data_IF_111004662685
#
_entry.id   IF_111004662685
#
_cell.length_a   1.000
_cell.length_b   1.000
_cell.length_c   1.000
_cell.angle_alpha   90.00
_cell.angle_beta   90.00
_cell.angle_gamma   90.00
#
_symmetry.space_group_name_H-M   'P 1'
#
loop_
_entity.id
_entity.type
_entity.pdbx_description
1 polymer ?
#
# COMPACT_ATOMS: atom_id res chain seq x y z
N UNK A 1 22.30 -34.43 1.13
CA UNK A 1 22.48 -33.07 0.46
C UNK A 1 20.95 -32.96 0.26
N UNK A 2 20.15 -32.05 1.01
CA UNK A 2 18.01 -32.38 1.36
C UNK A 2 18.08 -30.79 -0.37
N UNK A 3 17.75 -30.79 -0.47
CA UNK A 3 17.20 -29.49 -1.66
C UNK A 3 16.22 -29.43 -1.56
N UNK A 4 15.30 -28.31 -0.73
CA UNK A 4 13.99 -27.95 -0.95
C UNK A 4 13.76 -26.85 -1.44
N UNK A 5 12.97 -27.14 -2.93
CA UNK A 5 12.71 -25.73 -3.91
C UNK A 5 12.10 -26.64 -4.98
N UNK A 6 10.49 -27.64 -4.18
CA UNK A 6 9.29 -27.47 -5.29
C UNK A 6 8.19 -27.47 -3.70
N UNK A 7 7.81 -26.41 -4.12
CA UNK A 7 6.16 -26.43 -3.77
C UNK A 7 5.50 -26.76 -5.12
N UNK A 8 5.03 -27.35 -5.24
CA UNK A 8 4.11 -27.48 -6.45
C UNK A 8 2.80 -26.76 -6.34
N UNK A 9 2.65 -25.23 -6.59
CA UNK A 9 1.55 -24.47 -6.75
C UNK A 9 0.41 -25.08 -7.79
N UNK A 10 -0.95 -25.76 -6.87
CA UNK A 10 -1.92 -26.65 -7.53
C UNK A 10 -2.72 -26.10 -8.49
N UNK A 11 -2.47 -24.05 -8.73
CA UNK A 11 -3.21 -22.96 -9.56
C UNK A 11 -2.97 -23.13 -11.12
N UNK A 12 -2.22 -23.78 -11.44
CA UNK A 12 -1.69 -23.46 -12.98
C UNK A 12 -2.22 -24.82 -13.35
N UNK A 13 -3.72 -24.26 -14.07
CA UNK A 13 -4.44 -24.79 -15.45
C UNK A 13 -5.33 -23.45 -16.15
N UNK A 14 -4.85 -22.84 -16.74
CA UNK A 14 -5.89 -22.21 -17.99
C UNK A 14 -5.57 -20.52 -18.33
N UNK A 15 -4.07 -20.32 -18.72
CA UNK A 15 -4.10 -19.09 -19.69
C UNK A 15 -5.43 -18.96 -20.35
N UNK A 16 -6.42 -18.05 -20.73
CA UNK A 16 -6.98 -17.19 -21.74
C UNK A 16 -6.30 -16.01 -21.87
N UNK A 17 -6.34 -16.09 -23.50
CA UNK A 17 -5.46 -15.44 -24.28
C UNK A 17 -6.89 -14.53 -24.83
N UNK A 18 -6.79 -12.66 -24.56
CA UNK A 18 -7.42 -12.08 -24.91
C UNK A 18 -7.41 -10.94 -25.74
N UNK A 19 -6.12 -11.54 -26.54
CA UNK A 19 -5.64 -10.67 -27.87
C UNK A 19 -6.65 -9.82 -28.96
N UNK A 20 -7.69 -10.17 -28.55
CA UNK A 20 -8.96 -10.11 -29.38
C UNK A 20 -9.63 -8.76 -29.38
N UNK A 21 -9.81 -8.07 -28.03
CA UNK A 21 -9.73 -6.73 -27.29
C UNK A 21 -9.76 -5.63 -28.50
N UNK A 22 -8.80 -5.52 -29.32
CA UNK A 22 -8.31 -4.29 -29.94
C UNK A 22 -9.01 -4.44 -31.42
N UNK A 23 -10.18 -3.89 -31.17
CA UNK A 23 -10.73 -3.00 -32.62
C UNK A 23 -12.12 -2.93 -32.80
N UNK A 24 -12.72 -1.83 -32.31
CA UNK A 24 -14.00 -1.20 -33.39
C UNK A 24 -14.18 0.25 -32.43
N UNK A 25 -13.94 1.29 -32.85
CA UNK A 25 -14.03 2.84 -32.42
C UNK A 25 -15.90 3.02 -33.03
N UNK A 26 -16.38 3.85 -32.43
CA UNK A 26 -17.94 3.89 -32.64
C UNK A 26 -18.29 4.90 -33.35
N UNK A 27 -19.26 4.73 -33.83
CA UNK A 27 -20.13 6.04 -34.70
C UNK A 27 -20.88 6.71 -33.79
N UNK A 28 -21.33 7.94 -34.28
CA UNK A 28 -21.62 9.11 -33.29
C UNK A 28 -23.19 9.53 -33.35
N UNK A 29 -23.43 10.13 -32.59
CA UNK A 29 -25.06 10.98 -33.16
C UNK A 29 -26.15 10.68 -31.60
N UNK A 30 -27.22 11.07 -31.38
CA UNK A 30 -27.42 12.71 -31.04
C UNK A 30 -28.17 12.87 -29.44
N UNK A 31 -28.39 13.84 -29.08
CA UNK A 31 -28.38 14.51 -27.92
C UNK A 31 -30.39 14.80 -27.64
N UNK A 32 -30.78 14.16 -26.37
CA UNK A 32 -32.71 14.50 -26.05
C UNK A 32 -32.35 14.86 -24.91
N UNK A 33 -32.84 16.16 -24.39
CA UNK A 33 -33.42 16.66 -23.14
C UNK A 33 -34.10 15.77 -21.90
N UNK A 34 -34.01 16.57 -20.62
CA UNK A 34 -34.45 15.94 -19.17
C UNK A 34 -35.83 15.94 -19.64
N UNK A 35 -36.32 14.46 -18.56
CA UNK A 35 -37.68 14.43 -18.06
C UNK A 35 -37.32 13.78 -16.35
N UNK A 36 -38.37 14.65 -15.19
CA UNK A 36 -38.40 14.13 -14.05
C UNK A 36 -39.56 13.37 -13.81
N UNK A 37 -39.51 12.34 -13.20
CA UNK A 37 -40.69 12.31 -11.88
C UNK A 37 -39.86 11.23 -11.07
N UNK A 38 -39.51 11.46 -10.13
CA UNK A 38 -40.94 11.16 -9.14
C UNK A 38 -40.09 10.02 -7.83
N UNK A 39 -40.76 10.03 -6.54
CA UNK A 39 -39.72 9.40 -5.58
C UNK A 39 -39.89 8.19 -5.35
N UNK A 40 -39.17 7.18 -4.99
CA UNK A 40 -39.44 6.10 -4.85
C UNK A 40 -38.47 5.57 -3.71
N UNK A 41 -39.29 5.38 -2.33
CA UNK A 41 -38.73 4.89 -1.48
C UNK A 41 -37.39 4.23 -0.89
N UNK A 42 -37.04 3.77 -0.40
CA UNK A 42 -36.16 2.34 -0.98
C UNK A 42 -34.86 2.24 0.28
N UNK A 43 -34.66 2.34 1.32
CA UNK A 43 -33.22 2.12 2.29
C UNK A 43 -32.45 3.37 2.52
N UNK A 44 -31.85 3.16 3.71
CA UNK A 44 -30.70 3.95 3.93
C UNK A 44 -29.21 3.33 3.37
N UNK A 45 -29.01 4.27 2.46
CA UNK A 45 -27.78 4.03 2.04
C UNK A 45 -26.78 4.57 3.03
N UNK A 46 -26.01 3.64 3.57
CA UNK A 46 -25.01 3.81 4.43
C UNK A 46 -23.85 3.60 3.57
N UNK A 47 -23.47 5.38 3.65
CA UNK A 47 -22.49 5.85 3.38
C UNK A 47 -21.42 5.37 4.21
N UNK A 48 -20.57 4.01 3.79
CA UNK A 48 -19.58 3.07 4.36
C UNK A 48 -18.65 3.53 3.39
N UNK A 49 -17.48 3.88 3.63
CA UNK A 49 -16.30 4.98 2.69
C UNK A 49 -15.59 3.50 1.86
N UNK A 50 -15.32 4.10 0.58
CA UNK A 50 -14.15 3.68 -0.16
C UNK A 50 -13.97 2.25 -0.62
N UNK A 51 -14.67 1.31 0.00
CA UNK A 51 -13.68 -0.15 -0.12
C UNK A 51 -14.27 -1.35 -0.67
N UNK A 52 -15.77 -0.84 -0.15
CA UNK A 52 -16.73 -2.05 -0.57
C UNK A 52 -17.92 -1.50 -2.34
N UNK A 53 -17.80 -2.50 -2.84
CA UNK A 53 -18.58 -2.05 -4.11
C UNK A 53 -19.24 -2.63 -4.77
N UNK A 54 -20.81 -2.91 -4.65
CA UNK A 54 -21.88 -3.48 -5.82
C UNK A 54 -21.38 -3.33 -7.43
N UNK A 55 -21.21 -4.74 -7.37
CA UNK A 55 -20.84 -4.47 -9.30
C UNK A 55 -21.49 -5.19 -10.31
N UNK A 56 -21.83 -4.69 -10.93
CA UNK A 56 -22.72 -4.77 -12.51
C UNK A 56 -22.57 -5.31 -13.01
N UNK A 57 -22.95 -5.29 -14.50
CA UNK A 57 -22.56 -5.27 -15.51
C UNK A 57 -22.08 -3.80 -16.37
N UNK A 58 -22.68 -2.92 -15.85
CA UNK A 58 -22.65 -1.56 -16.39
C UNK A 58 -21.43 -0.84 -15.84
N UNK A 59 -20.92 -1.09 -14.76
CA UNK A 59 -19.96 -0.49 -13.57
C UNK A 59 -18.64 -1.19 -13.37
N UNK A 60 -18.29 -2.81 -13.62
CA UNK A 60 -17.06 -3.83 -14.10
C UNK A 60 -16.33 -3.42 -14.43
N UNK A 61 -16.44 -2.70 -15.45
CA UNK A 61 -15.07 -2.26 -16.62
C UNK A 61 -14.70 -1.26 -15.11
N UNK A 62 -15.22 -0.38 -15.13
CA UNK A 62 -14.56 0.54 -14.57
C UNK A 62 -14.36 0.83 -13.05
N UNK A 63 -14.51 -0.06 -12.11
CA UNK A 63 -14.74 -0.89 -10.93
C UNK A 63 -13.89 -1.87 -10.05
N UNK A 64 -13.68 -3.02 -11.36
CA UNK A 64 -12.89 -3.85 -11.32
C UNK A 64 -11.72 -3.35 -12.15
N UNK A 65 -12.07 -3.30 -13.45
CA UNK A 65 -10.79 -3.74 -14.52
C UNK A 65 -10.06 -2.24 -14.69
N UNK A 66 -10.53 -1.06 -14.20
CA UNK A 66 -9.72 -0.05 -14.02
C UNK A 66 -8.83 0.02 -12.85
N UNK A 67 -9.93 0.61 -12.16
CA UNK A 67 -9.34 0.16 -10.67
C UNK A 67 -8.66 -0.26 -10.15
N UNK A 68 -8.85 -2.02 -10.75
CA UNK A 68 -7.55 -3.12 -10.54
C UNK A 68 -5.91 -2.62 -11.01
N UNK A 69 -5.88 -1.34 -11.80
CA UNK A 69 -5.18 -0.48 -12.51
C UNK A 69 -3.84 0.30 -11.29
N UNK A 70 -5.38 0.51 -10.81
CA UNK A 70 -4.12 2.21 -9.64
C UNK A 70 -4.16 0.88 -7.85
N UNK A 71 -5.35 0.01 -7.77
CA UNK A 71 -5.74 -1.04 -6.44
C UNK A 71 -5.38 -2.37 -6.84
N UNK A 72 -5.06 -3.32 -5.97
CA UNK A 72 -5.46 -4.42 -6.32
C UNK A 72 -7.28 -4.53 -5.89
N UNK A 73 -7.76 -5.71 -6.73
CA UNK A 73 -9.50 -5.93 -6.41
C UNK A 73 -9.94 -7.25 -6.29
N UNK A 74 -10.83 -7.35 -5.39
CA UNK A 74 -11.07 -8.74 -4.63
C UNK A 74 -12.39 -8.39 -5.45
N UNK A 75 -12.83 -10.07 -5.93
CA UNK A 75 -14.24 -9.68 -6.68
C UNK A 75 -14.80 -10.82 -5.92
N UNK A 76 -15.72 -10.98 -5.34
CA UNK A 76 -16.63 -11.85 -4.40
C UNK A 76 -17.72 -12.21 -5.16
N UNK A 77 -17.79 -13.34 -5.51
CA UNK A 77 -19.15 -13.84 -6.38
C UNK A 77 -20.17 -14.55 -5.77
N UNK A 78 -21.31 -13.66 -5.20
CA UNK A 78 -22.57 -14.74 -4.03
C UNK A 78 -23.71 -14.84 -4.52
N UNK A 79 -24.27 -15.15 -4.14
CA UNK A 79 -26.08 -15.08 -4.42
C UNK A 79 -26.70 -15.12 -3.12
N UNK A 80 -27.55 -14.71 -3.18
CA UNK A 80 -29.04 -15.08 -2.02
C UNK A 80 -29.47 -15.96 -1.64
N UNK A 81 -29.52 -16.55 -0.20
CA UNK A 81 -30.07 -17.86 -0.42
C UNK A 81 -29.13 -19.09 -0.02
N UNK A 82 -27.99 -18.71 -0.27
CA UNK A 82 -26.92 -19.56 0.01
C UNK A 82 -26.18 -19.50 1.55
N UNK A 83 -26.26 -20.47 2.46
CA UNK A 83 -25.94 -20.20 3.91
C UNK A 83 -24.49 -19.91 4.27
N UNK A 84 -23.46 -19.96 3.15
CA UNK A 84 -22.17 -20.28 3.31
C UNK A 84 -21.73 -18.79 2.14
N UNK A 85 -22.63 -18.26 1.03
CA UNK A 85 -22.42 -17.05 0.68
C UNK A 85 -22.67 -16.10 1.75
N UNK A 86 -23.44 -15.92 2.58
CA UNK A 86 -24.26 -15.07 3.79
C UNK A 86 -23.26 -15.17 4.47
N UNK A 87 -22.98 -16.07 5.13
CA UNK A 87 -21.65 -16.13 5.82
C UNK A 87 -20.74 -15.60 5.79
N UNK A 88 -20.24 -15.51 4.36
CA UNK A 88 -18.73 -15.28 4.03
C UNK A 88 -18.51 -13.89 3.42
N UNK A 89 -19.65 -12.88 2.74
CA UNK A 89 -19.87 -12.02 2.31
C UNK A 89 -19.32 -11.18 3.66
N UNK A 90 -20.08 -11.08 4.78
CA UNK A 90 -19.61 -10.40 6.26
C UNK A 90 -18.12 -10.01 6.45
N UNK A 91 -17.32 -11.45 6.35
CA UNK A 91 -16.16 -11.69 6.73
C UNK A 91 -15.04 -11.10 5.70
N UNK A 92 -15.43 -10.56 4.32
CA UNK A 92 -15.15 -10.39 3.57
C UNK A 92 -15.23 -8.61 3.43
N UNK A 93 -15.76 -8.22 3.47
CA UNK A 93 -16.11 -6.74 4.40
C UNK A 93 -15.50 -6.25 5.32
N UNK A 94 -15.88 -7.24 6.63
CA UNK A 94 -14.54 -7.13 7.67
C UNK A 94 -13.25 -6.61 7.13
N UNK A 95 -12.78 -7.66 6.92
CA UNK A 95 -11.23 -7.78 5.88
C UNK A 95 -10.98 -5.98 4.69
N UNK A 96 -11.84 -5.94 4.26
CA UNK A 96 -11.71 -5.04 3.61
C UNK A 96 -11.60 -3.45 4.33
N UNK A 97 -12.67 -3.40 5.50
CA UNK A 97 -12.51 -1.75 5.96
C UNK A 97 -11.08 -2.07 7.12
N UNK A 98 -10.81 -3.26 7.69
CA UNK A 98 -9.02 -3.58 8.47
C UNK A 98 -8.33 -3.25 7.14
N UNK A 99 -8.48 -3.26 5.97
CA UNK A 99 -7.40 -2.97 5.01
C UNK A 99 -7.13 -1.67 4.70
N UNK A 100 -8.09 -0.74 5.15
CA UNK A 100 -7.39 0.59 5.36
C UNK A 100 -7.38 1.33 3.39
N UNK A 101 -8.29 0.11 3.10
CA UNK A 101 -8.26 1.44 1.32
C UNK A 101 -6.77 0.57 0.47
N UNK A 102 -6.13 -0.59 1.12
CA UNK A 102 -5.26 -1.05 0.67
C UNK A 102 -5.89 -1.95 -0.97
N UNK A 103 -7.00 -2.17 -0.88
CA UNK A 103 -7.88 -3.06 -1.79
C UNK A 103 -9.16 -3.01 -1.84
N UNK A 104 -10.16 -2.88 -2.75
CA UNK A 104 -10.87 -2.71 -2.89
C UNK A 104 -12.26 -4.06 -3.40
N UNK A 105 -13.06 -4.53 -2.26
CA UNK A 105 -13.75 -5.40 -2.20
C UNK A 105 -15.01 -4.95 -3.02
N UNK A 106 -15.33 -6.31 -4.33
CA UNK A 106 -16.25 -5.83 -5.55
C UNK A 106 -17.57 -6.86 -5.35
N UNK A 107 -18.27 -6.80 -4.98
CA UNK A 107 -19.76 -8.12 -4.76
C UNK A 107 -20.43 -8.08 -5.85
N UNK A 108 -20.80 -9.46 -6.34
CA UNK A 108 -21.36 -9.44 -7.48
C UNK A 108 -22.31 -10.66 -6.89
N UNK A 109 -23.77 -10.45 -7.39
CA UNK A 109 -24.49 -11.43 -7.20
C UNK A 109 -24.63 -11.85 -8.45
N UNK A 110 -24.74 -13.46 -8.65
CA UNK A 110 -24.65 -14.16 -10.02
C UNK A 110 -25.59 -14.52 -10.52
N UNK A 111 -26.88 -14.09 -9.58
CA UNK A 111 -28.49 -14.06 -9.70
C UNK A 111 -29.00 -13.11 -10.72
N UNK A 112 -28.36 -11.96 -10.49
CA UNK A 112 -28.90 -10.46 -10.95
C UNK A 112 -27.82 -10.49 -12.28
N UNK A 113 -26.38 -10.96 -12.33
CA UNK A 113 -25.20 -10.42 -13.27
C UNK A 113 -25.34 -12.20 -14.14
N UNK A 114 -25.75 -13.14 -14.44
CA UNK A 114 -25.32 -14.33 -14.54
C UNK A 114 -24.66 -14.07 -16.01
N UNK A 115 -24.06 -12.86 -17.06
CA UNK A 115 -23.61 -13.19 -18.12
C UNK A 115 -22.16 -12.55 -17.31
N UNK A 116 -21.62 -11.78 -16.10
CA UNK A 116 -20.62 -11.71 -15.64
C UNK A 116 -19.81 -12.88 -14.92
N UNK A 117 -20.63 -14.05 -14.43
CA UNK A 117 -20.27 -15.53 -13.55
C UNK A 117 -20.14 -16.05 -14.74
N UNK A 118 -20.50 -15.98 -16.04
CA UNK A 118 -19.73 -17.02 -17.57
C UNK A 118 -18.97 -16.19 -17.71
N UNK A 119 -18.54 -14.92 -17.78
CA UNK A 119 -16.89 -14.23 -18.02
C UNK A 119 -16.03 -14.79 -17.06
N UNK A 120 -15.89 -14.95 -16.02
CA UNK A 120 -15.25 -15.32 -14.98
C UNK A 120 -15.13 -16.93 -14.79
N UNK A 121 -16.16 -17.26 -15.85
CA UNK A 121 -16.63 -18.83 -15.49
C UNK A 121 -16.97 -19.54 -13.96
N UNK A 122 -17.42 -19.24 -13.75
CA UNK A 122 -17.56 -18.93 -11.91
C UNK A 122 -18.40 -20.26 -12.19
N UNK A 123 -18.12 -21.78 -11.83
CA UNK A 123 -18.92 -22.99 -11.58
C UNK A 123 -19.70 -22.91 -10.24
N UNK A 124 -19.52 -21.97 -9.29
CA UNK A 124 -20.86 -21.85 -8.02
C UNK A 124 -20.32 -21.43 -7.04
N UNK A 125 -20.87 -20.88 -6.52
CA UNK A 125 -21.00 -19.84 -4.93
C UNK A 125 -20.61 -20.01 -3.65
N UNK A 126 -19.73 -19.98 -2.90
CA UNK A 126 -19.19 -18.89 -3.03
C UNK A 126 -17.65 -18.97 -3.72
N UNK A 127 -17.43 -18.19 -4.99
CA UNK A 127 -16.24 -17.44 -5.40
C UNK A 127 -15.47 -16.75 -5.32
N UNK A 128 -14.13 -16.78 -5.41
CA UNK A 128 -13.35 -15.49 -5.18
C UNK A 128 -12.32 -15.05 -5.99
N UNK A 129 -12.33 -14.33 -6.63
CA UNK A 129 -11.27 -14.25 -7.65
C UNK A 129 -10.42 -12.27 -7.07
N UNK A 130 -8.90 -12.80 -7.38
CA UNK A 130 -8.10 -11.54 -7.22
C UNK A 130 -7.74 -10.82 -8.56
N UNK A 131 -8.05 -9.40 -8.65
CA UNK A 131 -7.35 -8.82 -10.28
C UNK A 131 -6.77 -7.69 -9.61
N UNK A 132 -5.68 -7.71 -10.33
CA UNK A 132 -4.53 -6.47 -10.37
C UNK A 132 -4.10 -6.31 -11.55
N UNK A 133 -4.02 -5.31 -11.80
CA UNK A 133 -3.42 -4.25 -13.16
C UNK A 133 -4.40 -5.02 -14.68
N UNK A 134 -5.65 -4.82 -14.23
CA UNK A 134 -6.66 -5.57 -15.51
C UNK A 134 -6.53 -6.87 -15.61
N UNK A 135 -5.71 -8.00 -14.33
CA UNK A 135 -5.68 -9.04 -15.16
C UNK A 135 -6.01 -10.09 -13.71
N UNK A 136 -7.09 -11.36 -13.66
CA UNK A 136 -7.15 -12.33 -12.27
C UNK A 136 -5.93 -13.05 -12.33
N UNK A 137 -5.38 -12.45 -11.31
CA UNK A 137 -3.88 -13.45 -10.55
C UNK A 137 -4.45 -14.59 -9.77
N UNK A 138 -5.14 -14.60 -9.08
CA UNK A 138 -5.59 -16.01 -8.62
C UNK A 138 -7.44 -15.61 -8.38
N UNK A 139 -7.64 -17.19 -8.06
CA UNK A 139 -9.18 -17.49 -7.54
C UNK A 139 -8.70 -18.44 -6.84
N UNK A 140 -10.13 -18.96 -6.26
CA UNK A 140 -10.46 -19.85 -5.64
C UNK A 140 -12.15 -19.82 -5.35
N UNK A 141 -12.63 -21.54 -4.69
CA UNK A 141 -14.31 -21.37 -4.83
C UNK A 141 -13.92 -22.58 -3.26
N UNK A 142 -15.79 -21.90 -2.38
CA UNK A 142 -15.53 -22.15 -1.40
C UNK A 142 -15.67 -21.13 -0.27
N UNK A 143 -15.96 -21.96 0.39
CA UNK A 143 -15.71 -20.70 2.19
C UNK A 143 -14.09 -21.46 2.47
N UNK A 144 -13.27 -20.55 2.96
CA UNK A 144 -12.20 -21.11 3.09
C UNK A 144 -11.83 -20.25 5.00
N UNK A 145 -11.38 -20.62 6.04
CA UNK A 145 -10.86 -20.22 6.73
C UNK A 145 -10.41 -18.93 7.11
N UNK A 146 -10.58 -17.41 7.87
CA UNK A 146 -10.09 -16.57 7.63
C UNK A 146 -8.63 -16.66 7.86
N UNK A 147 -7.91 -16.94 8.56
CA UNK A 147 -6.83 -17.14 8.37
C UNK A 147 -6.47 -17.21 7.23
N UNK A 148 -6.45 -18.23 6.34
CA UNK A 148 -6.20 -18.32 4.96
C UNK A 148 -6.43 -17.63 3.97
N UNK A 149 -7.53 -16.71 4.25
CA UNK A 149 -8.26 -15.74 3.68
C UNK A 149 -6.99 -14.48 3.69
N UNK A 150 -7.32 -14.25 5.47
CA UNK A 150 -5.83 -12.96 4.99
C UNK A 150 -4.30 -13.19 4.08
N UNK A 151 -4.24 -14.66 4.68
CA UNK A 151 -2.91 -14.93 3.90
C UNK A 151 -2.91 -15.18 2.63
N UNK A 152 -4.13 -14.85 1.91
CA UNK A 152 -4.09 -15.23 0.26
C UNK A 152 -4.09 -13.61 0.09
N UNK A 153 -5.38 -13.11 1.21
CA UNK A 153 -5.41 -11.09 0.31
C UNK A 153 -3.53 -10.79 0.45
N UNK A 154 -3.16 -11.34 1.84
CA UNK A 154 -1.67 -10.80 2.03
C UNK A 154 -0.83 -10.59 0.49
N UNK A 155 -0.81 -12.51 0.15
CA UNK A 155 -0.21 -12.86 -1.11
C UNK A 155 -0.83 -12.21 -2.69
N UNK A 156 -1.69 -11.73 -2.70
CA UNK A 156 -2.37 -11.16 -4.14
C UNK A 156 -1.92 -9.66 -3.98
N UNK A 157 -1.97 -8.80 -2.50
CA UNK A 157 -1.54 -7.83 -2.72
C UNK A 157 0.00 -7.36 -2.69
N UNK A 158 0.80 -8.81 -2.07
CA UNK A 158 2.11 -8.00 -2.72
C UNK A 158 2.60 -8.79 -4.26
N UNK A 159 1.32 -9.59 -4.78
CA UNK A 159 1.17 -9.68 -5.95
C UNK A 159 1.37 -8.79 -7.10
N UNK A 160 0.22 -7.67 -6.60
CA UNK A 160 0.17 -6.44 -7.23
C UNK A 160 0.92 -5.44 -6.73
N UNK A 161 2.43 -5.29 -6.31
CA UNK A 161 3.05 -4.62 -5.60
C UNK A 161 2.59 -3.69 -4.74
N UNK A 162 1.46 -4.00 -3.76
CA UNK A 162 1.26 -2.97 -2.49
C UNK A 162 1.51 -4.19 -1.39
N UNK A 163 2.60 -3.26 -0.98
CA UNK A 163 2.83 -3.82 0.35
C UNK A 163 2.08 -3.35 1.19
N UNK A 164 0.96 -4.90 1.54
CA UNK A 164 0.28 -4.84 2.52
C UNK A 164 1.28 -4.97 4.06
N UNK A 165 1.19 -3.57 4.58
CA UNK A 165 1.68 -3.96 6.52
C UNK A 165 1.04 -4.60 7.04
N UNK A 166 1.88 -5.60 7.15
CA UNK A 166 0.93 -7.03 7.91
C UNK A 166 0.07 -5.89 8.97
N UNK A 167 -0.99 -6.35 9.66
CA UNK A 167 -1.71 -6.00 11.04
C UNK A 167 -1.02 -5.51 11.69
N UNK A 168 -0.62 -3.94 11.91
CA UNK A 168 0.26 -3.64 12.49
C UNK A 168 0.29 -4.37 14.06
N UNK A 169 0.90 -4.14 14.90
CA UNK A 169 1.30 -4.39 16.11
C UNK A 169 0.09 -3.03 17.13
N UNK A 170 -1.14 -3.49 17.45
CA UNK A 170 -2.15 -2.49 18.01
C UNK A 170 -1.33 -1.11 19.08
N UNK A 171 0.01 -1.91 19.65
CA UNK A 171 0.67 -0.97 20.57
C UNK A 171 1.18 0.35 20.03
N UNK A 172 1.18 1.06 18.26
CA UNK A 172 1.85 1.57 17.69
C UNK A 172 0.27 2.30 17.38
N UNK A 173 -1.27 1.93 17.41
CA UNK A 173 -1.87 2.65 16.98
C UNK A 173 -2.12 3.98 17.24
N UNK A 174 -1.73 4.45 18.87
CA UNK A 174 -2.00 5.60 19.49
C UNK A 174 -0.69 6.38 18.77
N UNK A 175 0.27 5.66 18.70
CA UNK A 175 1.18 6.64 18.04
C UNK A 175 1.39 6.86 16.29
N UNK A 176 0.66 6.14 15.97
CA UNK A 176 0.95 5.88 14.19
C UNK A 176 -0.65 6.89 14.31
N UNK A 177 -1.91 7.19 14.52
CA UNK A 177 -2.52 7.92 14.66
C UNK A 177 -2.26 9.70 15.21
N UNK A 178 -1.36 9.61 16.25
CA UNK A 178 -0.56 11.12 16.36
C UNK A 178 0.37 11.40 15.21
N UNK A 179 1.27 10.82 14.51
CA UNK A 179 2.01 10.83 13.48
C UNK A 179 1.55 11.64 12.25
N UNK A 180 0.01 10.55 12.02
CA UNK A 180 -0.73 11.14 11.04
C UNK A 180 -1.26 12.20 11.03
N UNK A 181 -1.73 13.02 12.37
CA UNK A 181 -2.72 14.02 12.97
C UNK A 181 -1.19 15.11 13.13
N UNK A 182 -0.45 14.63 12.84
CA UNK A 182 0.94 15.95 12.72
C UNK A 182 0.89 15.90 14.30
N UNK A 183 0.41 15.52 15.54
CA UNK A 183 0.80 15.88 17.06
C UNK A 183 1.96 15.03 16.92
N UNK A 184 3.29 15.56 16.79
CA UNK A 184 4.65 15.00 16.96
C UNK A 184 4.80 15.12 18.56
N UNK A 185 4.56 15.60 19.38
CA UNK A 185 4.75 15.28 20.44
C UNK A 185 3.75 14.54 21.29
N UNK A 186 2.65 14.07 20.80
CA UNK A 186 2.09 12.87 21.32
C UNK A 186 2.51 11.48 20.29
N UNK A 187 2.80 11.30 19.82
CA UNK A 187 3.23 10.87 18.78
C UNK A 187 4.53 10.26 19.50
N UNK A 188 5.54 11.17 19.96
CA UNK A 188 6.88 10.78 20.35
C UNK A 188 6.71 10.12 21.47
N UNK A 189 5.74 10.46 22.45
CA UNK A 189 5.71 9.91 23.96
C UNK A 189 4.97 8.65 23.93
N UNK A 190 4.73 8.22 22.18
CA UNK A 190 3.59 6.98 22.48
C UNK A 190 4.95 6.05 22.06
N UNK A 191 5.51 6.23 21.14
CA UNK A 191 6.68 5.41 20.47
C UNK A 191 7.71 5.63 22.03
N UNK A 192 8.20 6.47 22.81
CA UNK A 192 8.97 6.30 23.79
C UNK A 192 8.28 5.10 24.68
N UNK A 193 7.45 5.20 24.98
CA UNK A 193 6.15 4.08 26.00
C UNK A 193 6.58 2.98 25.59
N UNK A 194 6.56 2.51 24.30
CA UNK A 194 6.08 1.41 23.20
C UNK A 194 8.07 0.70 23.98
N UNK A 195 9.00 1.45 23.58
CA UNK A 195 10.54 1.25 23.43
C UNK A 195 11.00 1.35 25.29
N UNK A 196 9.98 1.77 26.03
CA UNK A 196 10.88 1.47 27.54
C UNK A 196 9.93 0.14 27.91
N UNK A 197 9.58 -0.24 27.45
CA UNK A 197 8.64 -1.78 27.68
C UNK A 197 9.64 -2.70 26.44
N UNK A 198 9.60 -2.19 25.46
CA UNK A 198 10.39 -2.92 24.20
C UNK A 198 11.56 -2.46 23.61
N UNK A 199 12.78 -2.43 24.56
CA UNK A 199 14.09 -1.48 23.68
C UNK A 199 14.05 -1.91 22.56
N UNK A 200 13.92 -2.93 21.91
CA UNK A 200 14.79 -3.46 20.77
C UNK A 200 13.16 -3.66 19.88
N UNK A 201 12.13 -2.84 19.88
CA UNK A 201 11.20 -2.79 19.01
C UNK A 201 11.20 -2.10 18.00
N UNK A 202 11.54 -2.53 16.57
CA UNK A 202 12.33 -1.87 15.66
C UNK A 202 10.93 -0.76 14.52
N UNK A 203 10.03 -1.34 15.19
CA UNK A 203 8.65 -0.34 14.59
C UNK A 203 8.59 1.10 14.98
N UNK A 204 8.76 1.02 16.68
CA UNK A 204 8.57 1.96 17.40
C UNK A 204 9.92 2.34 17.06
N UNK A 205 11.01 2.23 17.16
CA UNK A 205 12.35 2.79 16.73
C UNK A 205 12.45 3.51 15.71
N UNK A 206 11.66 3.20 14.02
CA UNK A 206 11.84 2.95 12.70
C UNK A 206 10.62 4.70 13.17
N UNK A 207 9.18 4.80 14.07
CA UNK A 207 8.66 5.62 14.14
C UNK A 207 8.93 7.02 15.12
N UNK A 208 9.96 6.93 15.94
CA UNK A 208 10.80 7.81 17.33
C UNK A 208 11.48 8.53 15.93
N UNK A 209 11.84 7.87 14.74
CA UNK A 209 12.77 8.40 14.04
C UNK A 209 12.18 9.32 13.11
N UNK A 210 10.95 8.90 12.43
CA UNK A 210 10.38 9.71 11.61
C UNK A 210 9.49 10.93 12.28
N UNK A 211 9.38 10.83 13.34
CA UNK A 211 8.86 11.91 14.15
C UNK A 211 9.88 13.17 13.95
N UNK A 212 10.87 12.68 14.79
CA UNK A 212 12.03 13.47 14.57
C UNK A 212 13.22 14.09 13.46
N UNK A 213 12.79 13.22 12.04
CA UNK A 213 12.68 13.90 10.95
C UNK A 213 11.42 15.04 10.23
N UNK A 214 10.40 14.52 10.93
CA UNK A 214 9.00 15.86 10.36
C UNK A 214 9.57 16.56 11.34
N UNK A 215 9.78 16.43 12.48
CA UNK A 215 10.38 17.87 13.24
C UNK A 215 12.03 18.70 12.59
N UNK A 216 12.52 18.20 12.19
CA UNK A 216 13.90 19.15 11.52
C UNK A 216 13.23 19.42 10.39
N UNK A 217 12.58 18.94 9.47
CA UNK A 217 11.80 19.67 8.35
C UNK A 217 10.50 20.87 8.79
N UNK A 218 9.94 20.79 9.94
CA UNK A 218 9.00 21.84 9.95
C UNK A 218 9.43 22.96 10.09
N UNK A 219 8.59 23.62 9.17
CA UNK A 219 8.97 24.95 8.82
C UNK A 219 9.95 25.52 8.22
N UNK A 220 10.93 24.16 7.37
CA UNK A 220 11.25 24.77 6.54
C UNK A 220 10.63 24.87 5.20
N UNK A 221 11.55 25.59 4.25
CA UNK A 221 11.06 25.72 2.88
C UNK A 221 12.23 24.71 2.33
N UNK A 222 11.18 23.51 1.26
CA UNK A 222 12.23 22.33 0.60
C UNK A 222 12.46 23.29 -0.10
N UNK A 223 12.60 24.10 -1.23
CA UNK A 223 13.06 24.28 -2.44
C UNK A 223 14.47 25.41 -1.98
N UNK A 224 14.34 26.23 -1.38
CA UNK A 224 15.39 27.01 -0.60
C UNK A 224 16.52 26.33 0.48
N UNK A 225 16.02 25.58 0.83
CA UNK A 225 16.77 24.50 1.68
C UNK A 225 17.60 23.39 0.64
N UNK A 226 17.16 22.46 -0.27
CA UNK A 226 17.81 22.22 -1.38
C UNK A 226 18.52 22.96 -2.27
N UNK A 227 18.53 24.72 -2.53
CA UNK A 227 19.17 25.45 -3.02
C UNK A 227 20.40 25.91 -2.48
N UNK A 228 20.08 26.10 -1.11
CA UNK A 228 21.44 26.54 -0.51
C UNK A 228 22.40 25.38 -0.05
N UNK A 229 21.46 24.19 0.18
CA UNK A 229 22.55 23.18 -0.20
C UNK A 229 23.46 22.69 -1.02
N UNK A 230 22.65 22.90 -2.33
CA UNK A 230 23.69 22.79 -3.22
C UNK A 230 24.94 24.18 -3.85
N UNK A 231 24.31 25.45 -3.18
CA UNK A 231 25.21 26.83 -3.70
C UNK A 231 26.15 26.36 -2.17
N UNK A 232 26.26 25.49 -1.27
CA UNK A 232 27.44 25.35 -0.15
C UNK A 232 27.96 24.21 -0.39
N UNK A 233 28.40 23.40 -0.85
CA UNK A 233 28.76 21.58 -0.70
C UNK A 233 29.69 21.17 0.71
N UNK A 234 29.98 22.09 1.38
CA UNK A 234 30.69 22.15 2.39
C UNK A 234 29.80 22.50 4.31
N UNK A 235 28.90 22.88 3.50
CA UNK A 235 27.81 23.56 4.93
C UNK A 235 26.61 22.12 5.42
N UNK A 236 27.63 21.77 6.42
CA UNK A 236 27.35 20.47 6.81
C UNK A 236 25.13 20.71 7.28
N UNK A 237 25.08 22.02 8.26
CA UNK A 237 24.07 22.03 8.84
C UNK A 237 22.71 22.03 7.37
N UNK A 238 23.18 23.08 5.79
CA UNK A 238 22.10 22.62 4.85
C UNK A 238 22.33 21.77 3.93
N UNK A 239 23.41 20.78 3.96
CA UNK A 239 23.53 19.32 3.47
C UNK A 239 22.27 18.07 4.22
N UNK A 240 22.05 18.28 5.56
CA UNK A 240 21.66 17.42 6.64
C UNK A 240 20.64 17.67 6.63
N UNK A 241 19.85 19.00 6.56
CA UNK A 241 18.51 19.83 5.84
C UNK A 241 17.99 18.93 4.85
N UNK A 242 19.05 19.42 3.49
CA UNK A 242 18.66 18.76 2.93
C UNK A 242 18.92 17.48 2.26
N UNK A 243 19.00 16.41 2.52
CA UNK A 243 19.16 15.20 2.96
C UNK A 243 17.74 14.71 3.43
N UNK A 244 17.09 15.42 4.69
CA UNK A 244 15.75 15.18 4.95
C UNK A 244 14.82 15.45 4.36
N UNK A 245 14.96 16.57 3.72
CA UNK A 245 13.96 17.08 2.67
C UNK A 245 13.55 16.11 1.83
N UNK A 246 15.11 15.23 1.34
CA UNK A 246 14.87 14.63 0.06
C UNK A 246 14.47 13.03 0.63
N UNK A 247 14.40 12.32 1.61
CA UNK A 247 14.16 11.40 2.32
C UNK A 247 12.83 11.78 2.39
N UNK A 248 12.12 12.72 3.07
CA UNK A 248 10.27 12.99 2.58
C UNK A 248 10.00 12.84 1.45
N UNK A 249 10.65 13.81 0.97
CA UNK A 249 10.04 13.30 -0.57
C UNK A 249 10.24 12.35 -0.88
N UNK A 250 10.45 11.03 -0.84
CA UNK A 250 11.30 9.79 -1.38
C UNK A 250 12.22 9.52 -2.23
N UNK A 251 12.92 10.59 -2.15
CA UNK A 251 14.42 10.57 -2.58
C UNK A 251 15.49 9.64 -1.64
N UNK A 252 15.23 9.09 -0.82
CA UNK A 252 16.23 8.31 -0.02
C UNK A 252 17.57 7.77 -0.49
N UNK A 253 17.63 7.73 -1.78
CA UNK A 253 19.10 7.68 -2.56
C UNK A 253 19.66 8.40 -2.73
N UNK A 254 19.29 9.67 -2.97
CA UNK A 254 19.87 11.08 -3.08
C UNK A 254 20.17 11.65 -2.33
N UNK A 255 19.43 11.77 -1.07
CA UNK A 255 19.42 11.94 0.40
C UNK A 255 20.75 10.99 0.82
N UNK A 256 20.96 9.79 0.82
CA UNK A 256 21.95 9.28 1.04
C UNK A 256 23.64 9.16 0.51
N UNK A 257 23.46 9.25 -0.90
CA UNK A 257 24.45 9.54 -1.55
C UNK A 257 25.08 11.33 -1.06
N UNK A 258 24.27 12.25 -1.18
CA UNK A 258 24.78 13.38 -0.38
C UNK A 258 24.97 12.94 0.64
N UNK A 259 25.08 12.45 2.02
CA UNK A 259 25.66 12.59 3.33
C UNK A 259 26.59 11.80 3.14
N UNK A 260 26.83 10.29 2.07
CA UNK A 260 27.95 10.01 1.91
C UNK A 260 29.05 11.07 1.23
N UNK A 261 28.37 11.76 0.12
CA UNK A 261 29.66 12.46 -0.09
C UNK A 261 30.15 13.64 0.78
N UNK A 262 28.84 14.14 1.79
CA UNK A 262 29.26 15.15 2.82
C UNK A 262 30.73 14.02 3.88
N UNK A 263 30.55 12.74 4.22
CA UNK A 263 31.31 12.46 4.39
C UNK A 263 32.61 11.88 4.41
N UNK A 264 32.98 12.20 3.11
CA UNK A 264 33.97 12.30 2.43
C UNK A 264 34.69 13.72 2.07
N UNK A 265 34.10 15.14 2.25
CA UNK A 265 34.75 16.08 2.79
C UNK A 265 35.00 16.66 3.62
N UNK A 266 34.39 16.08 4.48
CA UNK A 266 34.46 16.79 6.30
C UNK A 266 35.26 16.02 6.71
N UNK A 267 35.95 16.38 8.27
CA UNK A 267 36.57 15.59 8.66
C UNK A 267 36.39 15.99 10.35
N UNK A 268 36.74 15.41 11.16
CA UNK A 268 36.37 15.28 12.62
C UNK A 268 34.79 15.22 12.84
N UNK A 269 34.76 16.44 14.31
CA UNK A 269 33.20 16.38 14.57
C UNK A 269 32.16 16.37 13.35
N UNK A 270 32.38 17.10 12.02
CA UNK A 270 31.27 17.43 11.02
C UNK A 270 31.44 16.48 10.16
N UNK A 271 32.41 15.21 10.02
CA UNK A 271 32.28 14.10 9.26
C UNK A 271 31.57 12.88 10.09
N UNK A 272 31.60 13.16 11.69
CA UNK A 272 30.87 12.16 12.61
C UNK A 272 29.56 12.76 12.59
N UNK A 273 28.72 14.31 12.85
CA UNK A 273 27.64 14.86 12.31
C UNK A 273 27.13 13.90 11.35
N UNK A 274 27.91 14.19 10.14
CA UNK A 274 27.39 13.56 8.78
C UNK A 274 26.95 12.09 8.92
N UNK A 275 28.33 11.13 9.43
CA UNK A 275 27.83 9.45 9.44
C UNK A 275 26.60 9.55 10.70
N UNK A 276 26.79 10.12 11.75
CA UNK A 276 25.73 9.86 12.75
C UNK A 276 24.16 10.47 11.91
N UNK A 277 23.97 11.36 11.30
CA UNK A 277 22.83 11.78 10.77
C UNK A 277 22.33 10.10 9.17
N UNK A 278 23.07 10.40 8.40
CA UNK A 278 23.03 8.80 7.69
C UNK A 278 22.51 8.13 8.27
N UNK A 279 22.53 7.41 9.01
CA UNK A 279 22.33 6.07 10.29
C UNK A 279 20.96 6.59 11.02
N UNK A 280 20.65 7.44 11.28
CA UNK A 280 19.75 7.66 12.14
C UNK A 280 18.66 7.90 10.65
N UNK A 281 18.75 8.38 9.13
CA UNK A 281 17.95 8.36 8.15
C UNK A 281 17.75 6.83 7.90
N UNK A 282 18.79 6.15 7.98
CA UNK A 282 18.51 3.94 7.60
C UNK A 282 17.69 3.93 8.57
N UNK A 283 17.41 4.57 10.00
CA UNK A 283 16.48 3.87 10.57
C UNK A 283 14.74 4.28 10.45
N UNK A 284 14.76 5.65 9.70
CA UNK A 284 13.54 6.02 9.39
C UNK A 284 12.88 4.59 8.70
N UNK A 285 14.29 4.91 7.23
CA UNK A 285 13.50 3.50 6.30
C UNK A 285 13.47 2.07 6.56
N UNK A 286 13.86 1.48 8.03
CA UNK A 286 14.01 0.04 8.55
C UNK A 286 14.89 -0.19 7.90
N UNK A 287 15.00 -1.51 8.53
CA UNK A 287 16.60 -2.19 8.27
C UNK A 287 16.47 -3.01 6.77
N UNK A 288 15.21 -3.12 5.81
CA UNK A 288 14.61 -4.31 5.07
C UNK A 288 14.67 -3.18 3.39
N UNK A 289 14.99 -1.75 4.07
CA UNK A 289 15.57 -1.03 2.58
C UNK A 289 16.37 -1.07 1.92
N UNK A 290 16.13 -1.62 0.38
CA UNK A 290 17.18 -1.80 -0.36
C UNK A 290 18.65 -0.62 -0.41
N UNK A 291 17.77 0.42 -0.92
CA UNK A 291 18.54 2.02 -0.37
C UNK A 291 20.07 1.59 0.29
N UNK A 292 19.34 1.23 1.59
CA UNK A 292 20.30 1.29 2.51
C UNK A 292 21.18 0.67 2.85
N UNK A 293 21.33 -0.70 2.22
CA UNK A 293 22.17 -1.85 2.19
C UNK A 293 23.31 -1.01 0.89
N UNK A 294 22.83 -0.78 0.17
CA UNK A 294 23.63 0.31 -0.94
C UNK A 294 24.00 1.05 -0.25
N UNK A 295 23.80 2.41 0.61
CA UNK A 295 24.26 3.33 1.39
C UNK A 295 24.95 2.85 1.99
N UNK A 296 24.90 1.89 3.24
CA UNK A 296 26.32 1.35 4.18
C UNK A 296 27.69 1.07 3.04
N UNK A 297 27.13 0.23 2.28
CA UNK A 297 28.67 0.21 1.48
C UNK A 297 29.30 1.31 1.20
N UNK A 298 28.78 2.41 0.35
CA UNK A 298 29.03 3.19 0.32
C UNK A 298 29.81 4.34 1.11
N UNK A 299 29.12 4.46 2.42
CA UNK A 299 29.80 4.63 3.60
C UNK A 299 31.06 4.54 4.22
N UNK A 300 30.74 2.80 4.34
CA UNK A 300 32.07 2.20 4.81
C UNK A 300 33.51 2.60 3.78
N UNK A 301 33.11 2.84 2.16
CA UNK A 301 33.82 2.89 1.51
C UNK A 301 34.52 4.78 1.43
N UNK A 302 33.55 5.62 2.55
CA UNK A 302 34.17 6.52 2.91
C UNK A 302 34.57 7.02 4.05
N UNK A 303 35.08 5.88 4.96
CA UNK A 303 35.34 5.72 6.13
C UNK A 303 36.75 5.59 6.08
N UNK A 304 37.44 4.44 5.01
CA UNK A 304 38.49 3.67 4.98
C UNK A 304 39.17 4.48 3.93
#
# INVERSE_FOLDING_TARGET
MSDPRITSSIFTRGAVDLSGLRNTAPPATRPSTPAQAGPSSGLPAAAGGGSVIDVTEANLQAEVLERSTTMPVVVFFGAAGYPESDQFAPLLERLAAEGGGAWALARIDVQENPRIAQMFQVQGVPTVYAVVGGRPVDAFSGAVPEAQLRQWIGAVLKAGGVDVAAPGDPRLDEADDALMSGDLDAAEEAYRKILAESPADAAAEAGLAQVGLARRVAGADPRAALAAAEANPDDVPAQLLAADIEVLSGMAEQAYARLVDLVRRTSGDDRDKARQHLIALFTVAGPDDPAVASARRALASALF
#
